data_IF_292357678721
#
_entry.id   IF_292357678721
#
_cell.length_a   1.000
_cell.length_b   1.000
_cell.length_c   1.000
_cell.angle_alpha   90.00
_cell.angle_beta   90.00
_cell.angle_gamma   90.00
#
_symmetry.space_group_name_H-M   'P 1'
#
loop_
_entity.id
_entity.type
_entity.pdbx_description
1 polymer ?
#
# COMPACT_ATOMS: atom_id res chain seq x y z
N UNK A 1 -17.74 29.46 1.81
CA UNK A 1 -16.33 29.01 2.29
C UNK A 1 -16.21 27.67 3.15
N UNK A 2 -15.35 26.94 2.90
CA UNK A 2 -15.33 25.33 3.29
C UNK A 2 -14.48 26.17 4.57
N UNK A 3 -15.24 25.78 5.62
CA UNK A 3 -15.57 24.88 7.47
C UNK A 3 -14.02 24.26 6.87
N UNK A 4 -13.20 24.41 7.63
CA UNK A 4 -11.97 23.67 8.04
C UNK A 4 -12.22 23.16 9.18
N UNK A 5 -13.13 21.68 9.23
CA UNK A 5 -13.18 21.25 10.37
C UNK A 5 -11.76 21.08 11.06
N UNK A 6 -11.69 21.45 12.34
CA UNK A 6 -10.68 21.32 12.88
C UNK A 6 -10.59 19.76 13.67
N UNK A 7 -9.69 19.08 12.87
CA UNK A 7 -9.44 17.84 13.89
C UNK A 7 -8.34 17.34 14.69
N UNK A 8 -8.98 16.96 15.80
CA UNK A 8 -8.48 16.33 16.80
C UNK A 8 -8.16 15.09 17.73
N UNK A 9 -7.10 14.92 18.41
CA UNK A 9 -7.15 13.64 19.02
C UNK A 9 -8.86 13.46 19.93
N UNK A 10 -9.05 12.66 20.24
CA UNK A 10 -10.07 12.41 21.18
C UNK A 10 -11.61 12.88 20.32
N UNK A 11 -11.30 13.43 19.64
CA UNK A 11 -12.95 13.61 18.75
C UNK A 11 -14.12 12.74 18.75
N UNK A 12 -15.15 13.21 19.36
CA UNK A 12 -16.53 12.97 19.52
C UNK A 12 -17.04 12.02 18.28
N UNK A 13 -16.81 12.25 17.18
CA UNK A 13 -17.24 11.82 15.79
C UNK A 13 -16.55 9.89 16.21
N UNK A 14 -15.87 10.32 16.54
CA UNK A 14 -15.14 8.45 16.90
C UNK A 14 -15.39 7.84 18.26
N UNK A 15 -15.92 6.41 18.29
CA UNK A 15 -16.06 6.36 19.89
C UNK A 15 -15.17 5.91 20.57
N UNK A 16 -15.33 6.26 21.60
CA UNK A 16 -13.92 6.12 22.66
C UNK A 16 -13.47 5.02 22.48
N UNK A 17 -14.34 3.43 22.14
CA UNK A 17 -13.22 1.95 22.03
C UNK A 17 -12.24 2.29 20.58
N UNK A 18 -12.63 2.98 19.91
CA UNK A 18 -11.21 3.49 18.94
C UNK A 18 -10.20 4.70 19.60
N UNK A 19 -9.98 5.71 20.35
CA UNK A 19 -9.26 6.12 21.17
C UNK A 19 -8.59 5.67 22.18
N UNK A 20 -8.85 4.24 23.24
CA UNK A 20 -8.36 3.34 23.50
C UNK A 20 -7.47 2.89 22.83
N UNK A 21 -7.45 2.82 21.60
CA UNK A 21 -6.65 2.02 20.30
C UNK A 21 -5.68 2.83 20.08
N UNK A 22 -5.60 4.42 20.52
CA UNK A 22 -4.78 5.15 19.51
C UNK A 22 -3.63 5.38 20.86
N UNK A 23 -2.78 5.64 20.81
CA UNK A 23 -1.77 6.19 21.18
C UNK A 23 -0.61 7.75 20.33
N UNK A 24 -0.84 8.76 21.21
CA UNK A 24 0.06 10.09 20.05
C UNK A 24 1.57 9.85 20.63
N UNK A 25 2.17 9.72 19.66
CA UNK A 25 3.61 9.97 18.84
C UNK A 25 4.20 11.65 19.17
N UNK A 26 5.63 11.57 19.29
CA UNK A 26 5.85 12.75 19.35
C UNK A 26 5.95 13.29 17.81
N UNK A 27 5.88 12.82 17.08
CA UNK A 27 5.94 13.36 15.78
C UNK A 27 4.60 13.55 14.82
N UNK A 28 3.58 13.81 15.83
CA UNK A 28 2.28 14.38 15.47
C UNK A 28 1.53 13.06 15.28
N UNK A 29 1.98 11.28 15.20
CA UNK A 29 1.33 10.33 14.52
C UNK A 29 0.37 10.20 15.92
N UNK A 30 -0.97 9.31 15.45
CA UNK A 30 -1.68 8.67 16.31
C UNK A 30 -1.70 7.49 15.72
N UNK A 31 -0.77 6.49 16.61
CA UNK A 31 -0.13 4.97 16.64
C UNK A 31 -1.85 4.12 16.61
N UNK A 32 -2.16 3.48 15.87
CA UNK A 32 -2.67 2.03 16.71
C UNK A 32 -2.54 1.26 17.12
N UNK A 33 -2.51 1.15 18.43
CA UNK A 33 -2.26 0.13 19.42
C UNK A 33 -3.23 -1.40 19.28
N UNK A 34 -4.28 -1.15 18.47
CA UNK A 34 -5.26 -2.48 18.42
C UNK A 34 -4.32 -3.64 17.65
N UNK A 35 -5.43 -4.56 16.89
CA UNK A 35 -5.11 -5.08 15.49
C UNK A 35 -4.60 -4.72 14.22
N UNK A 36 -3.53 -5.13 13.80
CA UNK A 36 -2.73 -4.92 12.65
C UNK A 36 -3.13 -6.40 11.62
N UNK A 37 -2.83 -5.92 10.61
CA UNK A 37 -2.82 -7.33 9.60
C UNK A 37 -0.98 -7.04 9.12
N UNK A 38 -0.96 -8.34 8.09
CA UNK A 38 0.55 -8.62 8.23
C UNK A 38 1.30 -7.14 7.26
N UNK A 39 0.77 -6.62 6.51
CA UNK A 39 1.14 -5.36 6.08
C UNK A 39 1.60 -4.06 7.06
N UNK A 40 0.90 -4.19 8.43
CA UNK A 40 1.28 -3.12 9.05
C UNK A 40 -0.28 -2.16 9.58
N UNK A 41 -0.74 -2.43 8.69
CA UNK A 41 -2.69 -1.42 8.69
C UNK A 41 -3.27 -1.64 9.90
N UNK A 42 -3.53 -0.98 10.30
CA UNK A 42 -4.62 -0.60 11.94
C UNK A 42 -6.34 -1.44 11.12
N UNK A 43 -6.73 -2.53 12.33
CA UNK A 43 -8.15 -2.92 11.84
C UNK A 43 -8.71 -2.56 12.70
N UNK A 44 -9.88 -1.82 12.64
CA UNK A 44 -10.76 -1.64 14.05
C UNK A 44 -12.22 -2.13 13.54
N UNK A 45 -12.60 -3.26 14.86
CA UNK A 45 -14.17 -4.14 14.64
C UNK A 45 -15.04 -2.79 14.42
N UNK A 46 -16.14 -2.65 13.84
CA UNK A 46 -16.98 -1.99 14.02
C UNK A 46 -18.30 -3.24 13.94
N UNK A 47 -20.14 -2.43 14.01
CA UNK A 47 -20.83 -3.43 14.15
C UNK A 47 -21.19 -4.25 12.50
N UNK A 48 -20.59 -3.73 11.53
CA UNK A 48 -20.33 -3.68 10.25
C UNK A 48 -19.47 -4.85 9.47
N UNK A 49 -18.69 -5.63 10.81
CA UNK A 49 -17.16 -5.87 10.33
C UNK A 49 -16.30 -5.32 10.35
N UNK A 50 -15.07 -6.04 10.02
CA UNK A 50 -13.63 -4.97 10.09
C UNK A 50 -13.26 -3.89 9.40
N UNK A 51 -12.49 -2.73 9.13
CA UNK A 51 -12.51 -1.65 8.50
C UNK A 51 -10.92 -1.33 9.04
N UNK A 52 -10.07 -0.62 8.03
CA UNK A 52 -8.88 0.24 8.12
C UNK A 52 -8.69 1.24 9.17
N UNK A 53 -8.10 1.40 10.12
CA UNK A 53 -8.18 2.30 11.45
C UNK A 53 -7.87 3.85 10.72
N UNK A 54 -6.88 3.83 9.57
CA UNK A 54 -6.93 5.25 9.56
C UNK A 54 -8.14 5.48 8.26
N UNK A 55 -8.39 4.46 7.63
CA UNK A 55 -9.45 5.12 6.78
C UNK A 55 -11.20 5.32 7.93
N UNK A 56 -11.22 4.77 8.62
CA UNK A 56 -12.39 4.70 9.30
C UNK A 56 -12.15 5.96 10.29
N UNK A 57 -10.73 6.74 10.59
CA UNK A 57 -10.77 8.19 10.90
C UNK A 57 -11.05 8.73 10.01
N UNK A 58 -10.46 9.11 8.91
CA UNK A 58 -10.42 9.94 7.67
C UNK A 58 -11.69 9.96 7.49
N UNK A 59 -12.56 9.00 7.50
CA UNK A 59 -14.37 8.91 7.13
C UNK A 59 -15.05 9.91 7.96
N UNK A 60 -14.88 9.71 9.08
CA UNK A 60 -15.62 10.43 10.31
C UNK A 60 -14.95 11.89 10.78
N UNK A 61 -13.67 11.76 10.56
CA UNK A 61 -13.53 13.40 10.96
C UNK A 61 -12.99 14.24 9.70
N UNK A 62 -13.11 14.05 8.73
CA UNK A 62 -12.69 14.34 7.45
C UNK A 62 -13.77 14.85 6.44
N UNK A 63 -14.22 13.27 6.36
CA UNK A 63 -15.17 12.78 5.21
C UNK A 63 -15.72 11.99 4.54
N UNK A 64 -16.00 11.74 3.77
CA UNK A 64 -16.30 10.36 2.97
C UNK A 64 -14.80 10.12 1.99
N UNK A 65 -14.02 9.16 2.07
CA UNK A 65 -13.12 9.02 1.24
C UNK A 65 -13.19 8.65 -0.16
N UNK A 66 -12.47 9.42 -1.19
CA UNK A 66 -12.72 9.76 -2.40
C UNK A 66 -12.81 8.81 -3.76
N UNK A 67 -14.09 8.24 -4.27
CA UNK A 67 -13.85 6.62 -5.09
C UNK A 67 -12.45 7.00 -5.74
N UNK A 68 -12.37 5.79 -5.86
CA UNK A 68 -10.91 5.58 -6.64
C UNK A 68 -9.82 5.83 -6.52
N UNK A 69 -9.24 6.59 -5.58
CA UNK A 69 -8.30 7.09 -4.39
C UNK A 69 -7.93 5.93 -3.42
N UNK A 70 -6.78 6.26 -3.11
CA UNK A 70 -5.58 5.25 -2.34
C UNK A 70 -5.30 6.40 -0.91
N UNK A 71 -5.10 5.63 0.18
CA UNK A 71 -4.97 6.13 1.29
C UNK A 71 -3.20 6.03 1.34
N UNK A 72 -2.24 7.41 1.02
CA UNK A 72 -0.95 6.96 1.30
C UNK A 72 -0.50 8.23 2.58
N UNK A 73 0.35 7.17 3.34
CA UNK A 73 0.51 7.89 4.35
C UNK A 73 1.91 8.97 4.42
N UNK A 74 1.64 9.89 4.40
CA UNK A 74 2.60 11.00 4.34
C UNK A 74 3.73 10.53 5.70
N UNK A 75 3.49 10.46 6.62
CA UNK A 75 4.45 10.10 7.66
C UNK A 75 5.17 8.45 7.52
N UNK A 76 4.89 7.91 6.52
CA UNK A 76 5.49 7.05 6.16
C UNK A 76 5.71 5.91 7.25
N UNK A 77 4.04 5.63 7.86
CA UNK A 77 3.78 4.57 9.15
C UNK A 77 2.59 4.44 8.68
N UNK A 78 2.15 3.12 8.58
CA UNK A 78 1.13 2.18 8.20
C UNK A 78 -0.52 2.18 9.86
N UNK A 79 0.87 2.17 10.81
CA UNK A 79 -0.05 2.01 12.04
C UNK A 79 -0.86 3.29 12.05
N UNK A 80 -0.85 4.79 11.68
CA UNK A 80 -1.24 6.14 11.84
C UNK A 80 -2.54 6.25 11.16
N UNK A 81 -3.20 6.25 12.10
CA UNK A 81 -4.81 6.95 11.99
C UNK A 81 -4.69 7.93 12.00
N UNK A 82 -4.41 9.57 12.01
CA UNK A 82 -4.25 10.56 11.89
C UNK A 82 -4.32 11.03 10.78
N UNK A 83 -6.16 11.73 10.38
CA UNK A 83 -6.49 11.78 9.12
C UNK A 83 -5.07 13.06 8.57
N UNK A 84 -4.36 13.80 9.32
CA UNK A 84 -4.16 14.91 8.30
C UNK A 84 -2.41 14.45 8.20
N UNK A 85 -2.61 12.69 8.37
CA UNK A 85 -1.04 12.25 8.14
C UNK A 85 -1.51 11.46 6.72
N UNK A 86 -2.70 11.41 6.18
CA UNK A 86 -3.60 10.65 5.16
C UNK A 86 -3.87 11.63 4.22
N UNK A 87 -3.12 11.51 2.27
CA UNK A 87 -3.20 12.15 1.53
C UNK A 87 -3.97 11.02 0.61
N UNK A 88 -5.65 11.55 0.04
CA UNK A 88 -6.08 10.74 -0.57
C UNK A 88 -5.36 10.77 -1.90
N UNK A 89 -4.59 9.98 -2.63
CA UNK A 89 -3.76 9.73 -3.79
C UNK A 89 -4.45 8.68 -5.13
N UNK A 90 -3.91 9.24 -6.35
CA UNK A 90 -4.72 8.23 -7.47
C UNK A 90 -3.44 6.83 -6.97
N UNK A 91 -3.68 5.90 -7.44
CA UNK A 91 -2.89 4.44 -7.16
C UNK A 91 -1.65 4.50 -7.99
N UNK A 92 -1.60 5.11 -9.14
CA UNK A 92 -0.23 5.92 -10.15
C UNK A 92 0.83 6.60 -8.88
N UNK A 93 0.47 7.50 -8.44
CA UNK A 93 0.72 8.31 -7.43
C UNK A 93 1.23 7.82 -6.12
N UNK A 94 0.57 6.80 -5.43
CA UNK A 94 0.82 5.79 -4.56
C UNK A 94 2.20 5.42 -4.89
N UNK A 95 1.94 4.31 -6.04
CA UNK A 95 2.95 3.70 -6.66
C UNK A 95 3.91 4.41 -6.57
N UNK A 96 4.66 5.51 -7.61
CA UNK A 96 4.92 6.39 -7.88
C UNK A 96 5.82 6.51 -6.42
N UNK A 97 5.32 7.02 -4.84
CA UNK A 97 5.77 7.60 -3.69
C UNK A 97 6.09 6.08 -3.28
N UNK A 98 5.43 5.30 -3.90
CA UNK A 98 5.95 3.56 -2.25
C UNK A 98 7.21 3.07 -3.03
N UNK A 99 7.71 2.54 -1.78
CA UNK A 99 8.80 1.72 -2.01
C UNK A 99 8.44 0.58 -2.97
N UNK A 100 7.56 0.43 -3.55
CA UNK A 100 7.19 -1.03 -4.29
C UNK A 100 8.26 -1.22 -5.61
N UNK A 101 7.79 0.17 -6.09
CA UNK A 101 8.48 0.63 -7.97
C UNK A 101 10.12 0.83 -7.47
N UNK A 102 10.45 0.90 -6.12
CA UNK A 102 12.31 1.08 -5.69
C UNK A 102 12.45 -0.61 -5.76
N UNK A 103 11.81 -1.39 -4.93
CA UNK A 103 12.29 -2.75 -4.96
C UNK A 103 12.21 -3.53 -6.41
N UNK A 104 11.18 -2.90 -7.35
CA UNK A 104 11.40 -3.84 -8.41
C UNK A 104 12.93 -2.81 -9.70
N UNK A 105 13.21 -1.94 -9.19
CA UNK A 105 14.14 -1.00 -10.26
C UNK A 105 15.68 -1.58 -8.88
N UNK A 106 15.84 -1.58 -7.91
CA UNK A 106 17.16 -1.82 -7.26
C UNK A 106 17.29 -3.03 -7.35
N UNK A 107 16.15 -3.95 -7.50
CA UNK A 107 16.43 -5.75 -7.26
C UNK A 107 17.41 -6.20 -8.32
N UNK A 108 18.89 -6.78 -8.08
CA UNK A 108 19.85 -7.24 -8.86
C UNK A 108 19.85 -8.18 -9.74
N UNK A 109 19.05 -9.15 -9.26
CA UNK A 109 18.77 -10.76 -9.42
C UNK A 109 17.48 -11.42 -8.99
N UNK A 110 16.60 -11.93 -9.89
CA UNK A 110 15.46 -12.51 -10.26
C UNK A 110 15.43 -13.46 -9.33
N UNK A 111 13.82 -14.04 -9.08
CA UNK A 111 13.62 -14.85 -8.00
C UNK A 111 14.38 -16.50 -7.50
N UNK A 112 15.03 -16.41 -8.85
CA UNK A 112 15.89 -17.95 -9.25
C UNK A 112 16.86 -17.74 -9.10
N UNK A 113 17.67 -16.38 -8.56
CA UNK A 113 19.29 -15.92 -8.58
C UNK A 113 19.79 -15.51 -9.43
N UNK A 114 19.31 -15.34 -11.01
CA UNK A 114 19.93 -15.05 -12.12
C UNK A 114 20.03 -13.53 -11.89
N UNK A 115 21.21 -12.56 -12.46
CA UNK A 115 21.42 -11.48 -12.83
C UNK A 115 20.58 -10.79 -13.33
N UNK A 116 20.25 -9.16 -13.34
CA UNK A 116 19.24 -8.29 -13.91
C UNK A 116 20.13 -7.19 -14.56
N UNK A 117 21.13 -8.32 -15.14
CA UNK A 117 22.22 -7.19 -15.63
C UNK A 117 22.61 -7.56 -17.23
N UNK A 118 23.12 -6.88 -18.01
CA UNK A 118 23.38 -7.08 -19.52
C UNK A 118 22.59 -7.72 -20.34
N UNK A 119 22.57 -8.71 -20.62
CA UNK A 119 22.02 -9.67 -21.62
C UNK A 119 20.87 -10.49 -21.24
N UNK A 120 20.89 -10.78 -19.87
CA UNK A 120 19.69 -11.63 -19.06
C UNK A 120 18.85 -10.84 -18.31
N UNK A 121 19.00 -9.24 -18.48
CA UNK A 121 18.05 -8.26 -18.30
C UNK A 121 17.15 -8.03 -19.50
N UNK A 122 15.68 -8.56 -19.80
CA UNK A 122 14.74 -8.27 -20.27
C UNK A 122 13.81 -7.07 -20.05
N UNK A 123 13.74 -5.86 -20.96
CA UNK A 123 12.49 -5.02 -20.43
C UNK A 123 11.50 -5.38 -21.94
N UNK A 124 10.51 -5.16 -20.92
CA UNK A 124 9.00 -5.33 -21.94
C UNK A 124 8.61 -4.43 -22.80
N UNK A 125 8.50 -4.07 -23.89
CA UNK A 125 8.26 -3.31 -24.47
C UNK A 125 6.31 -2.52 -24.42
N UNK A 126 5.98 -3.83 -23.97
CA UNK A 126 4.35 -4.33 -23.23
C UNK A 126 3.87 -3.37 -21.97
N UNK A 127 4.37 -3.31 -21.17
CA UNK A 127 4.48 -3.33 -19.74
C UNK A 127 5.71 -2.38 -18.99
N UNK A 128 5.76 -1.49 -18.38
CA UNK A 128 6.83 -1.33 -17.27
C UNK A 128 7.39 -2.72 -16.15
N UNK A 129 7.67 -3.76 -16.64
CA UNK A 129 8.58 -4.99 -16.18
C UNK A 129 9.85 -5.51 -16.84
N UNK A 130 10.37 -5.58 -16.08
CA UNK A 130 11.76 -6.53 -15.79
C UNK A 130 11.96 -8.19 -16.00
N UNK A 131 11.94 -8.84 -16.99
CA UNK A 131 12.48 -10.21 -17.02
C UNK A 131 13.76 -10.81 -17.11
N UNK A 132 13.99 -12.09 -16.41
CA UNK A 132 15.12 -12.46 -16.55
C UNK A 132 14.83 -13.50 -17.73
N UNK A 133 15.91 -13.55 -19.06
CA UNK A 133 15.77 -13.88 -19.86
C UNK A 133 15.43 -15.74 -19.83
N UNK A 134 16.69 -15.73 -18.96
CA UNK A 134 17.05 -17.45 -18.80
C UNK A 134 15.76 -18.07 -18.20
N UNK A 135 14.96 -17.37 -17.43
CA UNK A 135 13.44 -18.26 -16.66
C UNK A 135 12.48 -17.80 -17.93
N UNK A 136 12.52 -16.75 -18.48
CA UNK A 136 11.30 -16.81 -19.97
C UNK A 136 11.57 -17.57 -21.12
N UNK A 137 13.30 -18.42 -20.87
CA UNK A 137 13.59 -19.10 -21.90
C UNK A 137 12.71 -20.63 -21.64
N UNK A 138 13.11 -21.26 -19.75
CA UNK A 138 13.02 -22.00 -19.49
C UNK A 138 11.48 -21.85 -19.31
N UNK A 139 10.39 -20.75 -18.85
CA UNK A 139 9.22 -20.90 -19.24
C UNK A 139 8.52 -21.50 -20.15
N UNK A 140 8.82 -21.07 -21.67
CA UNK A 140 8.96 -20.84 -23.16
C UNK A 140 8.95 -22.53 -23.52
N UNK A 141 10.24 -23.07 -22.94
CA UNK A 141 10.64 -24.38 -22.99
C UNK A 141 8.99 -25.15 -22.36
N UNK A 142 9.29 -24.87 -20.90
CA UNK A 142 8.04 -25.63 -20.38
C UNK A 142 6.90 -25.17 -20.80
N UNK A 143 6.67 -24.33 -21.27
CA UNK A 143 4.87 -24.09 -22.45
C UNK A 143 4.77 -25.06 -23.34
N UNK A 144 6.04 -24.86 -24.51
CA UNK A 144 5.97 -25.72 -25.84
C UNK A 144 5.88 -27.34 -25.44
N UNK A 145 6.73 -27.72 -24.31
CA UNK A 145 6.39 -29.34 -23.61
C UNK A 145 4.64 -29.82 -23.66
N UNK A 146 4.35 -28.35 -23.01
CA UNK A 146 2.75 -28.48 -22.68
C UNK A 146 1.85 -28.60 -24.00
N UNK A 147 2.08 -27.86 -24.88
CA UNK A 147 2.11 -27.27 -26.19
C UNK A 147 2.25 -27.61 -27.50
N UNK A 148 2.48 -28.97 -27.66
CA UNK A 148 2.94 -29.48 -28.93
C UNK A 148 2.70 -29.01 -30.06
N UNK A 149 1.08 -28.90 -30.46
CA UNK A 149 1.02 -28.66 -31.51
C UNK A 149 1.00 -27.09 -32.31
N UNK A 150 1.41 -26.00 -31.16
CA UNK A 150 1.81 -24.58 -31.40
C UNK A 150 3.20 -24.63 -31.69
N UNK A 151 4.13 -25.27 -32.06
CA UNK A 151 5.72 -25.20 -31.81
C UNK A 151 5.99 -25.37 -33.09
#
# INVERSE_FOLDING_TARGET
MATTTLVKFGDTRLPPRFWEKVAIHPNGCWMWQGAKHGKGYGHFQTRYGVRKAHKWAYEHLVGAFPVGLQSDHLCRNRACVNPEHIEPVTPEENSRRGLGGLNSLVKTHCPQGHSYSGVNLYRRPDRKARECRVCRADGFRRWRAKNPRVA
#
